data_IF_544315320232
#
_entry.id   IF_544315320232
#
_cell.length_a   1.000
_cell.length_b   1.000
_cell.length_c   1.000
_cell.angle_alpha   90.00
_cell.angle_beta   90.00
_cell.angle_gamma   90.00
#
_symmetry.space_group_name_H-M   'P 1'
#
loop_
_entity.id
_entity.type
_entity.pdbx_description
1 polymer ?
#
# COMPACT_ATOMS: atom_id res chain seq x y z
N UNK A 1 -16.29 36.82 -35.03
CA UNK A 1 -15.78 37.18 -34.26
C UNK A 1 -16.24 38.56 -33.38
N UNK A 2 -16.58 38.57 -32.20
CA UNK A 2 -17.55 39.42 -30.80
C UNK A 2 -16.30 40.30 -30.61
N UNK A 3 -16.59 41.36 -30.42
CA UNK A 3 -15.17 42.27 -29.65
C UNK A 3 -14.80 41.79 -28.61
N UNK A 4 -13.56 41.69 -28.06
CA UNK A 4 -13.92 41.30 -26.50
C UNK A 4 -14.44 42.36 -25.38
N UNK A 5 -15.00 43.00 -25.90
CA UNK A 5 -15.80 44.33 -25.10
C UNK A 5 -17.48 43.41 -25.05
N UNK A 6 -17.67 43.00 -26.38
CA UNK A 6 -18.69 42.40 -26.49
C UNK A 6 -19.44 41.58 -25.46
N UNK A 7 -18.20 40.41 -25.39
CA UNK A 7 -17.88 39.57 -24.59
C UNK A 7 -18.16 39.16 -23.12
N UNK A 8 -17.29 40.30 -22.90
CA UNK A 8 -17.48 40.43 -21.30
C UNK A 8 -18.88 41.22 -20.68
N UNK A 9 -19.31 42.30 -21.44
CA UNK A 9 -20.61 42.42 -21.44
C UNK A 9 -21.42 41.64 -21.71
N UNK A 10 -21.15 40.08 -22.22
CA UNK A 10 -22.63 39.03 -22.17
C UNK A 10 -22.00 38.28 -20.67
N UNK A 11 -20.79 38.30 -20.45
CA UNK A 11 -20.55 37.41 -19.33
C UNK A 11 -21.41 38.20 -18.35
N UNK A 12 -20.87 39.46 -18.01
CA UNK A 12 -21.58 40.15 -16.82
C UNK A 12 -23.18 39.84 -16.91
N UNK A 13 -23.68 40.16 -18.25
CA UNK A 13 -25.63 40.03 -18.03
C UNK A 13 -26.14 38.55 -17.44
N UNK A 14 -24.86 37.58 -18.09
CA UNK A 14 -25.34 36.33 -17.68
C UNK A 14 -25.03 35.59 -16.00
N UNK A 15 -23.72 36.45 -15.39
CA UNK A 15 -23.51 36.22 -14.11
C UNK A 15 -24.43 36.93 -13.33
N UNK A 16 -25.03 38.30 -13.82
CA UNK A 16 -26.08 38.73 -12.80
C UNK A 16 -27.43 37.97 -13.02
N UNK A 17 -27.95 37.28 -13.97
CA UNK A 17 -29.40 36.60 -14.27
C UNK A 17 -28.99 35.57 -13.40
N UNK A 18 -28.05 35.25 -13.06
CA UNK A 18 -27.85 33.81 -12.06
C UNK A 18 -27.33 33.73 -10.96
N UNK A 19 -27.32 35.73 -10.24
CA UNK A 19 -27.27 36.20 -9.36
C UNK A 19 -25.82 35.68 -8.51
N UNK A 20 -25.21 36.14 -9.49
CA UNK A 20 -23.25 35.39 -9.29
C UNK A 20 -22.76 36.55 -9.33
N UNK A 21 -21.64 36.81 -8.72
CA UNK A 21 -20.81 38.44 -8.52
C UNK A 21 -20.11 37.83 -10.17
N UNK A 22 -19.87 38.81 -11.08
CA UNK A 22 -18.98 39.14 -12.42
C UNK A 22 -17.73 39.00 -11.62
N UNK A 23 -16.35 37.82 -11.83
CA UNK A 23 -15.45 37.67 -11.48
C UNK A 23 -14.27 38.52 -12.60
N UNK A 24 -14.23 40.20 -12.72
CA UNK A 24 -13.65 40.74 -13.88
C UNK A 24 -12.13 40.18 -14.01
N UNK A 25 -11.49 39.14 -13.37
CA UNK A 25 -10.27 38.37 -13.31
C UNK A 25 -10.05 37.21 -13.72
N UNK A 26 -11.21 36.60 -14.05
CA UNK A 26 -11.64 35.31 -15.02
C UNK A 26 -11.58 35.15 -16.06
N UNK A 27 -11.50 36.67 -17.14
CA UNK A 27 -11.47 36.78 -18.49
C UNK A 27 -9.61 36.82 -18.80
N UNK A 28 -8.75 36.52 -18.15
CA UNK A 28 -7.43 36.17 -18.41
C UNK A 28 -6.64 38.02 -18.89
N UNK A 29 -7.40 38.51 -18.64
CA UNK A 29 -6.88 40.48 -19.46
C UNK A 29 -6.54 41.45 -18.67
N UNK A 30 -6.22 41.10 -17.42
CA UNK A 30 -5.40 41.33 -16.25
C UNK A 30 -4.39 41.41 -16.46
N UNK A 31 -3.46 42.81 -16.30
CA UNK A 31 -1.93 41.31 -16.46
C UNK A 31 -1.92 41.52 -14.62
N UNK A 32 -1.89 39.95 -14.83
CA UNK A 32 -1.48 39.30 -13.64
C UNK A 32 -0.08 39.84 -13.19
N UNK A 33 -0.05 40.45 -12.03
CA UNK A 33 0.83 40.56 -11.59
C UNK A 33 1.14 39.25 -10.44
N UNK A 34 2.77 38.33 -11.21
CA UNK A 34 3.06 36.94 -10.46
C UNK A 34 3.84 37.61 -9.20
N UNK A 35 3.67 36.90 -8.19
CA UNK A 35 4.38 37.53 -6.76
C UNK A 35 4.62 36.06 -6.47
N UNK A 36 6.63 36.06 -6.34
CA UNK A 36 7.04 35.20 -6.34
C UNK A 36 6.83 34.98 -4.39
N UNK A 37 6.96 34.15 -4.52
CA UNK A 37 6.28 33.55 -2.72
C UNK A 37 7.05 32.56 -2.62
N UNK A 38 8.10 32.59 -1.37
CA UNK A 38 8.81 31.51 -0.52
C UNK A 38 7.60 30.74 0.12
N UNK A 39 7.16 29.65 -0.21
CA UNK A 39 6.26 28.73 -0.33
C UNK A 39 6.84 27.84 0.79
N UNK A 40 7.11 27.32 1.78
CA UNK A 40 6.95 26.06 2.83
C UNK A 40 5.64 24.94 2.52
N UNK A 41 6.13 23.98 1.93
CA UNK A 41 5.27 22.93 2.08
C UNK A 41 5.33 22.21 3.41
N UNK A 42 4.39 22.50 4.75
CA UNK A 42 4.62 21.44 5.46
C UNK A 42 3.03 20.40 5.56
N UNK A 43 4.25 18.93 5.57
CA UNK A 43 3.30 17.76 5.55
C UNK A 43 3.80 16.78 7.12
N UNK A 44 2.49 17.43 7.63
CA UNK A 44 2.43 17.11 9.31
C UNK A 44 2.11 15.35 9.47
N UNK A 45 1.38 14.71 8.72
CA UNK A 45 0.61 13.39 9.29
C UNK A 45 1.52 12.54 7.87
N UNK A 46 1.88 11.69 7.90
CA UNK A 46 2.03 10.70 7.09
C UNK A 46 2.66 9.72 7.51
N UNK A 47 1.89 8.24 6.84
CA UNK A 47 2.13 6.93 7.58
C UNK A 47 2.69 6.42 6.24
N UNK A 48 3.84 5.72 6.43
CA UNK A 48 5.18 5.58 5.77
C UNK A 48 4.64 3.86 5.51
N UNK A 49 4.70 3.77 4.27
CA UNK A 49 4.76 1.97 3.68
C UNK A 49 5.86 1.92 2.99
N UNK A 50 6.83 1.53 3.53
CA UNK A 50 8.07 0.71 2.72
C UNK A 50 7.72 -0.14 2.05
N UNK A 51 8.62 -0.55 0.74
CA UNK A 51 8.53 -1.35 0.17
C UNK A 51 9.62 -1.79 -1.00
N UNK A 52 10.16 -2.74 -0.62
CA UNK A 52 11.16 -3.60 -1.49
C UNK A 52 11.37 -4.87 -1.80
N UNK A 53 12.40 -4.89 -2.77
CA UNK A 53 12.37 -6.49 -3.43
C UNK A 53 13.33 -7.78 -2.51
N UNK A 54 12.91 -8.52 -2.55
CA UNK A 54 13.35 -9.66 -1.24
C UNK A 54 14.59 -10.19 -2.10
N UNK A 55 15.83 -10.64 -1.77
CA UNK A 55 16.84 -11.15 -2.27
C UNK A 55 16.33 -12.29 -3.20
N UNK A 56 16.74 -12.62 -3.90
CA UNK A 56 16.72 -14.08 -4.96
C UNK A 56 16.94 -15.35 -4.13
N UNK A 57 17.84 -15.43 -3.03
CA UNK A 57 17.74 -16.18 -2.22
C UNK A 57 17.39 -16.96 -1.02
N UNK A 58 16.88 -15.32 -0.55
CA UNK A 58 15.91 -15.10 0.52
C UNK A 58 14.31 -15.38 0.05
N UNK A 59 13.86 -14.94 -1.61
CA UNK A 59 12.41 -15.62 -2.14
C UNK A 59 12.52 -17.40 -2.31
N UNK A 60 14.05 -17.52 -2.96
CA UNK A 60 13.72 -19.01 -3.26
C UNK A 60 14.02 -19.94 -1.98
N UNK A 61 14.57 -19.51 -0.89
CA UNK A 61 13.97 -19.87 0.54
C UNK A 61 12.62 -20.03 0.93
N UNK A 62 11.83 -18.93 0.74
CA UNK A 62 10.83 -18.46 1.39
C UNK A 62 9.69 -19.33 1.04
N UNK A 63 9.95 -19.46 -0.84
CA UNK A 63 9.18 -20.25 -1.45
C UNK A 63 9.05 -21.84 -1.09
N UNK A 64 10.34 -22.18 -0.96
CA UNK A 64 10.30 -23.54 -0.22
C UNK A 64 10.25 -23.94 1.25
N UNK A 65 9.48 -23.22 2.01
CA UNK A 65 9.44 -23.23 3.07
C UNK A 65 7.91 -23.27 3.34
N UNK A 66 7.47 -22.53 2.35
CA UNK A 66 5.72 -22.56 2.06
C UNK A 66 5.84 -23.54 1.27
N UNK A 67 6.22 -24.09 0.15
CA UNK A 67 6.05 -24.97 -0.66
C UNK A 67 5.70 -26.34 0.55
N UNK A 68 6.64 -26.43 1.16
CA UNK A 68 6.68 -27.78 2.14
C UNK A 68 5.57 -27.41 3.19
N UNK A 69 5.41 -26.33 4.04
CA UNK A 69 4.56 -26.23 4.91
C UNK A 69 2.74 -26.71 4.04
N UNK A 70 3.01 -26.32 2.80
CA UNK A 70 1.44 -26.27 2.32
C UNK A 70 1.71 -27.77 1.74
N UNK A 71 2.32 -28.63 1.59
CA UNK A 71 2.39 -30.30 1.15
C UNK A 71 2.03 -30.81 2.40
N UNK A 72 2.13 -30.48 3.41
CA UNK A 72 2.49 -31.06 4.90
C UNK A 72 0.87 -31.10 5.37
N UNK A 73 0.22 -32.87 5.69
CA UNK A 73 -0.90 -32.89 5.91
C UNK A 73 -1.38 -32.80 7.46
N UNK A 74 -0.02 -32.41 8.08
CA UNK A 74 -0.02 -31.83 9.56
C UNK A 74 0.06 -30.68 10.35
N UNK A 75 0.01 -29.86 8.90
CA UNK A 75 -0.18 -27.98 9.11
C UNK A 75 -0.45 -27.40 9.60
N UNK A 76 -0.28 -26.27 10.60
CA UNK A 76 -1.58 -25.83 11.80
C UNK A 76 -1.93 -24.64 10.59
N UNK A 77 -3.21 -24.39 10.82
CA UNK A 77 -3.66 -23.29 10.80
C UNK A 77 -4.23 -22.56 11.28
N UNK A 78 -3.85 -21.26 10.99
CA UNK A 78 -3.78 -19.87 11.81
C UNK A 78 -4.87 -18.91 11.19
N UNK A 79 -5.85 -19.38 10.31
CA UNK A 79 -7.20 -18.78 10.05
C UNK A 79 -8.33 -18.33 10.95
N UNK A 80 -7.95 -18.91 11.91
CA UNK A 80 -8.87 -18.19 13.14
C UNK A 80 -8.78 -17.29 13.73
N UNK A 81 -7.87 -17.00 13.83
CA UNK A 81 -7.12 -15.84 14.14
C UNK A 81 -7.31 -14.25 12.85
N UNK A 82 -7.46 -14.93 11.46
CA UNK A 82 -7.19 -13.83 10.53
C UNK A 82 -8.58 -13.33 10.29
N UNK A 83 -8.67 -11.78 9.35
CA UNK A 83 -10.25 -11.65 8.72
C UNK A 83 -9.66 -12.37 7.38
N UNK A 84 -9.36 -12.85 6.91
CA UNK A 84 -8.88 -13.24 5.73
C UNK A 84 -10.23 -14.51 5.39
N UNK A 85 -10.90 -14.31 3.85
CA UNK A 85 -11.65 -15.03 3.30
C UNK A 85 -11.01 -16.10 2.20
N UNK A 86 -10.16 -17.23 3.10
CA UNK A 86 -8.95 -18.04 2.81
C UNK A 86 -9.08 -19.06 3.37
N UNK A 87 -9.04 -20.26 2.37
CA UNK A 87 -9.50 -21.50 2.99
C UNK A 87 -7.59 -22.38 3.43
N UNK A 88 -6.45 -21.48 3.24
CA UNK A 88 -5.09 -22.12 3.49
C UNK A 88 -3.96 -21.16 3.74
N UNK A 89 -4.56 -20.39 5.75
CA UNK A 89 -3.66 -19.71 6.05
C UNK A 89 -2.82 -20.34 7.22
N UNK A 90 -1.62 -20.81 6.72
CA UNK A 90 -0.74 -21.94 7.10
C UNK A 90 0.47 -21.12 8.71
N UNK A 91 0.66 -21.30 9.98
CA UNK A 91 1.41 -21.04 10.67
C UNK A 91 2.70 -21.35 10.42
N UNK A 92 3.98 -20.61 9.71
CA UNK A 92 5.21 -20.73 10.11
C UNK A 92 6.11 -20.54 11.28
N UNK A 93 6.35 -21.85 11.77
CA UNK A 93 7.63 -21.58 13.32
C UNK A 93 8.74 -21.05 12.62
N UNK A 94 9.05 -20.55 13.67
CA UNK A 94 10.23 -19.22 13.62
C UNK A 94 11.79 -19.92 13.66
N UNK A 95 11.50 -21.44 14.09
CA UNK A 95 12.58 -21.83 14.05
C UNK A 95 13.30 -22.51 12.67
N UNK A 96 12.21 -22.71 11.70
CA UNK A 96 12.29 -22.69 10.19
C UNK A 96 13.17 -21.45 9.43
N UNK A 97 12.67 -20.48 9.91
CA UNK A 97 13.34 -19.44 9.34
C UNK A 97 14.75 -19.25 10.27
N UNK A 98 15.19 -19.54 11.44
CA UNK A 98 16.15 -19.52 11.73
C UNK A 98 17.15 -20.41 10.92
N UNK A 99 17.12 -22.06 10.80
CA UNK A 99 17.29 -22.81 10.30
C UNK A 99 17.29 -22.50 8.91
N UNK A 100 16.98 -22.28 8.13
CA UNK A 100 17.22 -21.72 6.79
C UNK A 100 17.96 -20.22 6.86
N UNK A 101 18.47 -19.46 8.02
CA UNK A 101 19.70 -18.45 7.76
C UNK A 101 18.41 -17.17 7.30
N UNK A 102 17.28 -17.05 7.18
CA UNK A 102 16.60 -15.60 6.36
C UNK A 102 16.20 -14.70 7.87
N UNK A 103 16.13 -15.68 9.06
CA UNK A 103 15.74 -14.83 9.99
C UNK A 103 16.31 -12.91 10.19
N UNK A 104 17.34 -12.92 9.96
CA UNK A 104 18.37 -12.28 10.03
C UNK A 104 17.77 -10.99 9.25
N UNK A 105 17.62 -11.23 7.97
CA UNK A 105 17.02 -10.34 6.88
C UNK A 105 15.72 -9.87 7.19
N UNK A 106 15.39 -10.72 7.81
CA UNK A 106 13.78 -9.95 8.18
C UNK A 106 13.75 -8.87 9.53
N UNK A 107 14.83 -9.05 10.55
CA UNK A 107 15.22 -8.19 11.63
C UNK A 107 16.25 -6.52 10.97
N UNK A 108 16.45 -7.21 9.98
CA UNK A 108 17.17 -6.03 9.04
C UNK A 108 16.76 -5.21 8.66
N UNK A 109 15.56 -5.55 7.75
CA UNK A 109 14.23 -4.84 7.15
C UNK A 109 13.82 -4.29 8.46
N UNK A 110 13.32 -5.00 9.16
CA UNK A 110 11.84 -4.25 9.81
C UNK A 110 13.14 -3.07 10.92
N UNK A 111 13.91 -3.44 11.08
CA UNK A 111 14.83 -2.10 11.70
C UNK A 111 15.69 -0.94 10.83
N UNK A 112 15.90 -1.02 9.80
CA UNK A 112 15.74 -0.27 8.71
C UNK A 112 14.18 0.85 8.28
N UNK A 113 13.28 -0.06 8.24
CA UNK A 113 11.74 0.70 8.41
C UNK A 113 12.36 1.50 9.88
N UNK A 114 12.06 0.90 10.66
CA UNK A 114 12.06 1.72 11.86
C UNK A 114 13.08 2.92 11.77
N UNK A 115 14.37 2.92 11.54
CA UNK A 115 15.39 4.09 11.18
C UNK A 115 14.80 5.00 10.55
N UNK A 116 14.12 4.64 8.91
CA UNK A 116 14.00 5.56 8.23
C UNK A 116 12.43 6.54 8.91
N UNK A 117 11.84 5.71 9.25
CA UNK A 117 10.24 6.68 9.96
C UNK A 117 11.47 7.13 11.24
N UNK A 118 11.67 7.46 11.88
CA UNK A 118 12.21 7.80 13.31
C UNK A 118 12.83 8.84 12.63
N UNK A 119 14.08 8.98 11.60
CA UNK A 119 14.55 9.91 10.53
C UNK A 119 13.82 11.01 10.03
N UNK A 120 12.61 10.45 9.63
CA UNK A 120 11.35 11.41 9.09
C UNK A 120 10.76 12.59 9.84
N UNK A 121 10.19 11.27 11.35
CA UNK A 121 9.52 12.11 12.57
C UNK A 121 10.69 13.30 13.17
N UNK A 122 11.93 13.19 13.14
CA UNK A 122 13.03 13.75 13.99
C UNK A 122 14.46 14.29 13.07
N UNK A 123 13.84 15.14 11.77
CA UNK A 123 15.02 15.88 10.67
C UNK A 123 16.42 16.46 12.16
N UNK A 124 17.23 16.16 11.66
CA UNK A 124 18.51 16.58 12.73
C UNK A 124 19.52 15.72 13.56
N UNK A 125 18.37 14.54 13.14
CA UNK A 125 18.45 13.40 14.67
C UNK A 125 19.20 12.21 13.92
N UNK A 126 19.46 11.99 12.33
CA UNK A 126 19.84 10.90 12.09
C UNK A 126 20.80 10.28 11.95
N UNK A 127 21.66 10.49 12.79
CA UNK A 127 23.17 9.87 13.24
C UNK A 127 23.06 8.91 14.94
N UNK A 128 22.46 9.98 16.07
CA UNK A 128 21.33 9.44 16.79
C UNK A 128 21.07 8.35 17.10
N UNK A 129 19.66 8.45 15.90
CA UNK A 129 18.54 7.06 15.20
C UNK A 129 19.31 6.14 14.72
N UNK A 130 20.52 6.18 14.30
CA UNK A 130 21.33 4.99 13.14
C UNK A 130 21.98 4.66 14.54
N UNK A 131 22.30 4.96 15.56
CA UNK A 131 23.00 4.08 16.84
C UNK A 131 22.62 3.50 18.01
N UNK A 132 20.87 3.84 17.88
CA UNK A 132 19.96 3.38 18.88
C UNK A 132 19.78 1.64 18.49
N UNK A 133 19.89 1.20 20.14
CA UNK A 133 19.39 -0.21 19.98
C UNK A 133 18.11 -0.76 19.95
N UNK A 134 17.44 -0.89 19.43
CA UNK A 134 15.89 -1.68 19.10
C UNK A 134 15.49 -2.99 19.28
N UNK A 135 14.73 -3.53 20.25
CA UNK A 135 14.81 -4.78 20.73
C UNK A 135 13.27 -5.25 19.68
N UNK A 136 13.78 -6.15 18.74
CA UNK A 136 12.80 -6.48 17.01
C UNK A 136 12.45 -7.83 17.88
N UNK A 137 11.37 -8.41 18.01
CA UNK A 137 11.06 -9.56 17.82
C UNK A 137 9.85 -10.00 17.21
N UNK A 138 9.72 -10.99 15.98
CA UNK A 138 8.92 -11.36 15.05
C UNK A 138 8.19 -12.10 16.03
N UNK A 139 6.67 -12.01 16.11
CA UNK A 139 5.77 -12.30 17.06
C UNK A 139 5.02 -13.83 16.48
N UNK A 140 4.54 -13.67 14.86
CA UNK A 140 4.00 -14.70 13.96
C UNK A 140 4.11 -14.44 12.76
N UNK A 141 4.97 -15.57 12.34
CA UNK A 141 4.47 -15.59 10.56
C UNK A 141 3.61 -16.38 9.83
N UNK A 142 2.96 -16.22 9.00
CA UNK A 142 1.89 -17.03 8.43
C UNK A 142 1.93 -16.99 7.26
N UNK A 143 1.35 -18.02 6.09
CA UNK A 143 1.56 -18.38 4.78
C UNK A 143 -0.37 -18.25 4.36
N UNK A 144 -0.31 -17.06 4.05
CA UNK A 144 -1.62 -17.20 2.48
C UNK A 144 -1.46 -17.50 1.34
N UNK A 145 -2.17 -18.61 1.27
CA UNK A 145 -2.29 -19.48 -0.07
C UNK A 145 -3.47 -19.27 -1.01
N UNK A 146 -3.61 -18.07 -1.74
CA UNK A 146 -4.99 -17.36 -1.51
C UNK A 146 -5.37 -17.63 -2.79
N UNK A 147 -6.31 -18.56 -2.86
CA UNK A 147 -7.08 -18.86 -4.54
C UNK A 147 -7.85 -18.37 -5.47
N UNK A 148 -8.18 -18.39 -6.74
CA UNK A 148 -9.68 -17.69 -7.39
C UNK A 148 -10.79 -17.04 -6.68
N UNK A 149 -11.06 -16.11 -6.75
CA UNK A 149 -12.27 -15.70 -5.76
C UNK A 149 -11.67 -15.14 -3.85
N UNK A 150 -10.65 -15.83 -3.97
CA UNK A 150 -10.62 -15.39 -2.20
C UNK A 150 -10.40 -14.47 -1.92
N UNK A 151 -10.04 -13.73 -1.04
CA UNK A 151 -9.84 -11.97 -0.27
C UNK A 151 -9.15 -11.93 0.94
N UNK A 152 -8.51 -10.98 1.14
CA UNK A 152 -8.80 -10.30 2.87
C UNK A 152 -9.17 -9.06 2.50
N UNK A 153 -10.72 -9.09 3.91
CA UNK A 153 -11.28 -7.45 3.64
C UNK A 153 -10.23 -6.67 4.64
N UNK A 154 -10.90 -5.48 4.37
CA UNK A 154 -10.42 -4.35 4.99
C UNK A 154 -9.76 -4.58 6.23
N UNK A 155 -8.94 -4.33 7.11
CA UNK A 155 -8.46 -4.97 8.34
C UNK A 155 -7.25 -3.61 8.85
N UNK A 156 -6.98 -4.67 10.14
CA UNK A 156 -5.61 -3.76 10.38
C UNK A 156 -4.93 -5.31 11.56
N UNK A 157 -3.85 -5.10 11.85
CA UNK A 157 -3.05 -5.99 12.78
C UNK A 157 -2.96 -5.57 14.28
N UNK A 158 -3.47 -6.05 15.51
CA UNK A 158 -2.84 -5.81 16.48
C UNK A 158 -2.27 -6.57 17.36
N UNK A 159 -1.67 -6.11 18.54
CA UNK A 159 -0.76 -6.64 19.56
C UNK A 159 0.55 -6.91 19.20
N UNK A 160 0.77 -6.31 17.93
CA UNK A 160 2.14 -5.74 17.17
C UNK A 160 2.14 -4.69 16.93
N UNK A 161 3.63 -4.12 16.50
CA UNK A 161 3.44 -2.42 16.29
C UNK A 161 3.61 -2.37 15.18
N UNK A 162 4.38 -3.28 14.01
CA UNK A 162 4.52 -3.41 12.82
C UNK A 162 4.31 -4.52 11.79
N UNK A 163 3.67 -4.47 10.88
CA UNK A 163 3.29 -5.78 9.77
C UNK A 163 4.13 -6.03 8.49
N UNK A 164 3.92 -6.67 8.09
CA UNK A 164 4.39 -6.85 6.73
C UNK A 164 3.76 -7.95 5.62
N UNK A 165 4.27 -7.75 4.64
CA UNK A 165 3.31 -8.66 3.51
C UNK A 165 4.53 -8.67 2.51
N UNK A 166 4.53 -9.88 2.16
CA UNK A 166 6.01 -10.34 0.89
C UNK A 166 5.11 -11.67 -0.11
N UNK A 167 5.15 -11.16 -1.09
CA UNK A 167 4.71 -11.78 -2.58
C UNK A 167 5.52 -12.73 -3.09
N UNK A 168 5.55 -14.14 -2.76
CA UNK A 168 6.02 -15.20 -2.87
C UNK A 168 6.00 -15.95 -4.08
N UNK A 169 4.85 -15.80 -4.60
CA UNK A 169 4.13 -16.62 -5.95
C UNK A 169 2.75 -15.33 -6.27
N UNK A 170 3.17 -14.88 -7.44
CA UNK A 170 1.37 -13.92 -8.51
C UNK A 170 1.28 -14.64 -9.57
N UNK A 171 0.30 -15.04 -9.36
CA UNK A 171 -0.73 -16.11 -10.85
C UNK A 171 -0.35 -14.85 -11.93
N UNK A 172 -0.58 -15.29 -13.15
CA UNK A 172 -1.23 -14.46 -14.49
C UNK A 172 -2.98 -14.14 -14.15
N UNK A 173 -2.89 -13.31 -13.83
CA UNK A 173 -4.83 -12.95 -13.50
C UNK A 173 -5.37 -12.71 -14.54
N UNK A 174 -6.51 -13.09 -14.92
CA UNK A 174 -7.27 -12.50 -15.81
C UNK A 174 -7.32 -10.83 -15.93
N UNK A 175 -8.64 -10.41 -17.22
CA UNK A 175 -8.40 -9.11 -16.70
C UNK A 175 -9.53 -8.61 -16.64
N UNK A 176 -9.75 -7.36 -15.80
CA UNK A 176 -11.01 -7.02 -15.82
C UNK A 176 -12.28 -7.41 -16.26
N UNK A 177 -13.83 -7.72 -15.68
CA UNK A 177 -14.79 -8.02 -16.37
C UNK A 177 -15.70 -7.02 -16.93
N UNK A 178 -14.55 -5.62 -16.42
CA UNK A 178 -15.28 -4.72 -17.15
C UNK A 178 -14.12 -3.63 -17.58
N UNK A 179 -14.63 -3.00 -18.84
CA UNK A 179 -13.37 -2.53 -19.91
C UNK A 179 -13.08 -0.98 -19.40
N UNK A 180 -13.95 -0.40 -18.43
CA UNK A 180 -13.88 1.06 -18.02
C UNK A 180 -13.96 0.74 -16.29
N UNK A 181 -13.38 0.09 -15.70
CA UNK A 181 -13.21 -0.06 -14.58
C UNK A 181 -11.56 -0.08 -14.11
N UNK A 182 -11.03 0.71 -13.59
CA UNK A 182 -9.35 -0.07 -12.89
C UNK A 182 -9.40 -1.50 -12.57
N UNK A 183 -8.42 -2.29 -13.42
CA UNK A 183 -8.26 -3.28 -12.77
C UNK A 183 -7.57 -3.49 -11.44
N UNK A 184 -8.32 -4.01 -10.31
CA UNK A 184 -7.78 -3.80 -9.16
C UNK A 184 -7.52 -5.38 -8.20
N UNK A 185 -8.06 -6.70 -9.63
CA UNK A 185 -8.08 -7.75 -9.15
C UNK A 185 -6.69 -8.02 -8.51
N UNK A 186 -6.41 -8.58 -7.45
CA UNK A 186 -5.09 -9.42 -6.63
C UNK A 186 -4.41 -8.32 -6.04
N UNK A 187 -4.80 -6.70 -6.31
CA UNK A 187 -3.67 -5.77 -5.50
C UNK A 187 -3.90 -6.13 -4.25
N UNK A 188 -2.92 -5.53 -3.43
CA UNK A 188 -2.96 -4.67 -2.27
C UNK A 188 -3.92 -3.27 -2.18
N UNK A 189 -4.63 -3.00 -1.62
CA UNK A 189 -5.25 -1.75 -1.39
C UNK A 189 -4.73 -1.24 0.56
N UNK A 190 -4.16 0.01 0.83
CA UNK A 190 -3.86 0.55 1.92
C UNK A 190 -4.08 2.11 1.38
N UNK A 191 -5.46 2.29 2.96
CA UNK A 191 -6.32 3.18 2.82
C UNK A 191 -5.44 4.66 4.02
N UNK A 192 -5.57 5.59 3.30
CA UNK A 192 -5.56 7.02 4.36
C UNK A 192 -6.55 7.20 5.09
N UNK A 193 -6.44 8.06 6.30
CA UNK A 193 -7.16 8.86 6.85
C UNK A 193 -8.04 10.07 6.33
N UNK A 194 -7.18 10.41 4.97
CA UNK A 194 -7.60 11.02 4.05
C UNK A 194 -8.95 11.20 3.09
N UNK A 195 -9.85 11.68 3.06
CA UNK A 195 -11.25 11.45 2.70
C UNK A 195 -11.36 11.75 1.48
N UNK A 196 -10.70 12.45 0.42
CA UNK A 196 -10.85 12.56 -1.00
C UNK A 196 -10.04 13.64 -1.03
N UNK A 197 -9.65 13.29 -2.88
CA UNK A 197 -8.63 13.62 -4.01
C UNK A 197 -8.55 15.46 -3.98
N UNK A 198 -10.07 15.93 -3.87
CA UNK A 198 -11.13 17.22 -3.48
C UNK A 198 -10.12 18.01 -1.94
N UNK A 199 -9.79 16.94 -1.26
CA UNK A 199 -9.18 17.56 0.17
C UNK A 199 -7.55 17.67 0.35
N UNK A 200 -7.11 17.65 -1.13
CA UNK A 200 -5.46 17.55 -1.90
C UNK A 200 -4.65 16.80 -0.84
N UNK A 201 -5.06 15.63 -0.41
CA UNK A 201 -4.63 14.08 -0.07
C UNK A 201 -4.99 12.97 -0.94
N UNK A 202 -4.09 11.82 -0.73
CA UNK A 202 -4.27 10.57 -1.35
C UNK A 202 -5.12 10.07 -0.79
N UNK A 203 -6.43 9.32 -0.79
CA UNK A 203 -7.08 8.26 0.33
C UNK A 203 -6.83 7.21 0.56
N UNK A 204 -6.62 6.63 -0.90
CA UNK A 204 -5.65 5.07 -0.97
C UNK A 204 -4.92 4.83 -1.95
N UNK A 205 -4.20 4.03 -1.63
CA UNK A 205 -3.15 3.35 -2.78
C UNK A 205 -3.22 1.82 -2.93
N UNK A 206 -3.27 1.36 -4.08
CA UNK A 206 -3.71 0.39 -4.88
C UNK A 206 -2.25 -0.11 -5.22
N UNK A 207 -1.35 -1.18 -4.86
CA UNK A 207 -0.57 -1.84 -5.49
C UNK A 207 -0.83 -2.98 -6.31
N UNK A 208 -0.33 -3.59 -7.26
CA UNK A 208 -0.03 -4.51 -8.02
C UNK A 208 0.95 -5.56 -7.56
N UNK A 209 0.80 -6.57 -6.67
CA UNK A 209 2.52 -6.85 -6.68
C UNK A 209 3.48 -7.96 -7.49
N UNK A 210 4.29 -7.79 -7.45
CA UNK A 210 4.93 -8.94 -8.25
C UNK A 210 6.07 -10.01 -6.95
N UNK A 211 5.83 -10.93 -7.96
CA UNK A 211 6.41 -12.14 -7.32
C UNK A 211 7.97 -11.19 -6.54
N UNK A 212 8.63 -11.64 -5.06
CA UNK A 212 9.38 -10.86 -4.86
C UNK A 212 9.23 -9.64 -4.12
N UNK A 213 8.07 -8.38 -4.00
CA UNK A 213 7.38 -7.71 -3.66
C UNK A 213 7.57 -7.89 -2.21
N UNK A 214 8.45 -6.79 -1.04
CA UNK A 214 8.26 -7.12 -0.11
C UNK A 214 7.72 -5.59 1.29
N UNK A 215 6.34 -6.01 1.53
CA UNK A 215 5.99 -4.80 1.90
C UNK A 215 5.87 -4.42 3.71
N UNK A 216 6.30 -3.21 4.31
CA UNK A 216 6.40 -3.01 6.09
C UNK A 216 5.82 -1.69 6.18
N UNK A 217 4.92 -1.74 6.97
CA UNK A 217 3.91 -0.94 7.16
C UNK A 217 3.71 -0.82 8.89
N UNK A 218 3.32 0.23 9.44
CA UNK A 218 2.81 0.40 11.12
C UNK A 218 1.28 -0.86 10.97
N UNK A 219 1.42 -1.47 12.04
CA UNK A 219 0.24 -2.59 11.98
C UNK A 219 -1.15 -2.21 12.43
N UNK A 220 -1.25 -0.38 12.64
CA UNK A 220 -2.61 0.11 12.47
C UNK A 220 -3.19 0.64 10.66
N UNK A 221 -2.16 0.38 10.05
CA UNK A 221 -2.38 0.95 8.56
C UNK A 221 -3.52 -0.13 8.15
N UNK A 222 -4.58 0.49 7.79
CA UNK A 222 -5.65 0.02 6.84
C UNK A 222 -5.52 -1.05 5.69
N UNK A 223 -5.60 -1.53 5.68
CA UNK A 223 -5.37 -2.86 4.52
C UNK A 223 -6.33 -3.61 4.03
N UNK A 224 -6.11 -3.88 2.56
CA UNK A 224 -7.43 -5.11 1.81
C UNK A 224 -6.05 -5.73 1.15
N UNK A 225 -6.82 -7.01 0.76
CA UNK A 225 -6.55 -7.71 -0.50
C UNK A 225 -7.54 -8.00 -1.52
N UNK A 226 -7.66 -7.11 -2.46
CA UNK A 226 -8.84 -7.95 -3.88
C UNK A 226 -8.75 -9.27 -4.29
N UNK A 227 -9.58 -9.40 -4.55
CA UNK A 227 -9.52 -10.96 -4.83
C UNK A 227 -8.83 -11.12 -6.25
N UNK A 228 -8.46 -12.58 -7.03
CA UNK A 228 -8.41 -12.34 -8.33
C UNK A 228 -9.13 -13.30 -9.20
N UNK A 229 -9.46 -13.51 -10.64
CA UNK A 229 -9.35 -14.27 -11.18
C UNK A 229 -8.41 -14.94 -11.88
N UNK A 230 -7.73 -16.53 -11.97
CA UNK A 230 -7.43 -17.20 -12.99
C UNK A 230 -7.86 -17.75 -14.51
N UNK A 231 -7.24 -18.59 -15.38
CA UNK A 231 -7.71 -19.20 -16.14
C UNK A 231 -8.26 -21.05 -15.56
N UNK A 232 -9.17 -21.60 -15.74
CA UNK A 232 -9.43 -22.07 -15.90
C UNK A 232 -8.24 -23.86 -15.72
N UNK A 233 -7.90 -24.37 -15.00
CA UNK A 233 -6.84 -25.26 -14.98
C UNK A 233 -5.59 -25.01 -14.18
N UNK A 234 -5.30 -23.19 -14.08
CA UNK A 234 -4.18 -22.92 -13.28
C UNK A 234 -4.42 -22.74 -11.79
N UNK A 235 -4.15 -23.94 -11.38
CA UNK A 235 -3.94 -23.66 -9.53
C UNK A 235 -3.11 -22.60 -9.39
N UNK A 236 -3.20 -21.52 -9.95
CA UNK A 236 -2.22 -20.64 -9.26
C UNK A 236 -2.91 -19.99 -7.79
N UNK A 237 -2.15 -20.05 -7.47
CA UNK A 237 -2.38 -19.69 -5.73
C UNK A 237 -0.61 -18.52 -5.53
N UNK A 238 -1.56 -17.01 -5.53
CA UNK A 238 -0.82 -16.16 -4.87
C UNK A 238 -0.45 -16.73 -3.30
N UNK A 239 0.89 -16.52 -2.99
CA UNK A 239 1.37 -16.78 -2.01
C UNK A 239 2.44 -15.60 -0.96
N UNK A 240 1.58 -15.50 -0.18
CA UNK A 240 1.82 -14.71 1.16
C UNK A 240 2.47 -14.80 2.23
#
# INVERSE_FOLDING_TARGET
NMSTRQERRRQERLAKKKGLEYNKWADGKGKEKIYEMDVQLIQPWSVPIFKTTLPPDVLQTMIEISDQIIADKDNISHGEYLAGQIENELRVEHNLLEQAGVMGFFMGAVRQFVIQCKCQMMPGFEQAIQKEEWLIQMLTMWIVSQQSNEYNPMHIHTQCQISSVMYLKVPKMLPSRKEHRQDDDGSILFVSNASRDVDFSVPNIVIHPAAGDFFIFGAQQQHAVYPFRCAEGQKDVERR
#
